data_IF_081641667421
#
_entry.id   IF_081641667421
#
_cell.length_a   1.000
_cell.length_b   1.000
_cell.length_c   1.000
_cell.angle_alpha   90.00
_cell.angle_beta   90.00
_cell.angle_gamma   90.00
#
_symmetry.space_group_name_H-M   'P 1'
#
loop_
_entity.id
_entity.type
_entity.pdbx_description
1 polymer ?
#
# COMPACT_ATOMS: atom_id res chain seq x y z
N UNK A 1 -22.23 90.10 8.78
CA UNK A 1 -21.25 89.28 8.46
C UNK A 1 -21.34 88.48 8.93
N UNK A 2 -21.82 87.20 7.89
CA UNK A 2 -21.73 85.76 8.59
C UNK A 2 -21.44 84.55 7.18
N UNK A 3 -20.52 84.27 7.62
CA UNK A 3 -19.79 82.92 6.85
C UNK A 3 -20.34 81.36 7.05
N UNK A 4 -21.47 81.10 6.30
CA UNK A 4 -21.93 79.55 6.55
C UNK A 4 -20.54 78.80 6.17
N UNK A 5 -20.79 77.61 7.24
CA UNK A 5 -20.01 76.64 6.77
C UNK A 5 -20.96 75.37 6.80
N UNK A 6 -20.56 74.70 5.26
CA UNK A 6 -21.48 73.61 5.00
C UNK A 6 -21.12 72.26 5.36
N UNK A 7 -21.44 71.56 5.92
CA UNK A 7 -21.08 70.02 6.48
C UNK A 7 -21.29 68.88 5.38
N UNK A 8 -20.31 68.78 4.51
CA UNK A 8 -20.39 67.64 3.87
C UNK A 8 -20.23 66.08 4.80
N UNK A 9 -21.42 65.26 4.70
CA UNK A 9 -21.43 64.05 5.20
C UNK A 9 -20.90 63.06 3.88
N UNK A 10 -19.18 62.43 4.40
CA UNK A 10 -18.80 61.67 2.77
C UNK A 10 -18.98 60.52 3.64
N UNK A 11 -20.32 59.54 2.63
CA UNK A 11 -20.58 58.57 2.86
C UNK A 11 -19.47 57.62 2.69
N UNK A 12 -18.61 56.99 3.28
CA UNK A 12 -17.48 55.50 3.23
C UNK A 12 -18.00 54.55 2.68
N UNK A 13 -17.70 54.07 1.50
CA UNK A 13 -17.86 52.84 0.99
C UNK A 13 -17.24 51.84 1.40
N UNK A 14 -18.00 51.21 2.36
CA UNK A 14 -17.65 50.10 2.46
C UNK A 14 -17.65 48.55 1.59
N UNK A 15 -16.56 48.85 0.02
CA UNK A 15 -16.89 47.81 -0.68
C UNK A 15 -15.11 48.06 -1.32
N UNK A 16 -14.35 47.18 0.33
CA UNK A 16 -12.77 47.08 -0.22
C UNK A 16 -13.44 45.34 -0.64
N UNK A 17 -13.55 45.34 -1.92
CA UNK A 17 -12.56 43.88 -2.51
C UNK A 17 -11.64 43.09 -1.92
N UNK A 18 -12.02 42.19 -0.90
CA UNK A 18 -10.25 41.78 -0.54
C UNK A 18 -10.17 41.18 -1.82
N UNK A 19 -8.79 41.77 -2.50
CA UNK A 19 -7.75 40.83 -3.41
C UNK A 19 -7.24 40.12 -2.71
N UNK A 20 -7.56 38.60 -2.76
CA UNK A 20 -6.60 37.86 -2.42
C UNK A 20 -5.18 38.05 -3.11
N UNK A 21 -4.38 37.76 -2.01
CA UNK A 21 -2.95 37.91 -2.38
C UNK A 21 -3.16 36.55 -3.24
N UNK A 22 -2.11 36.41 -4.77
CA UNK A 22 -1.91 35.36 -5.27
C UNK A 22 -1.42 34.27 -4.61
N UNK A 23 -2.29 32.89 -4.45
CA UNK A 23 -1.55 32.16 -4.34
C UNK A 23 -0.56 31.43 -4.37
N UNK A 24 1.13 31.24 -4.28
CA UNK A 24 1.83 30.83 -5.38
C UNK A 24 1.94 29.61 -5.61
N UNK A 25 2.08 29.57 -7.05
CA UNK A 25 1.69 28.52 -8.36
C UNK A 25 2.20 27.08 -7.51
N UNK A 26 2.46 26.90 -6.02
CA UNK A 26 2.94 25.51 -5.51
C UNK A 26 1.97 24.73 -5.32
N UNK A 27 1.53 23.77 -5.79
CA UNK A 27 0.39 22.51 -5.29
C UNK A 27 0.50 22.43 -3.85
N UNK A 28 -0.54 22.20 -3.03
CA UNK A 28 -0.74 21.86 -1.18
C UNK A 28 -1.22 20.16 -1.77
N UNK A 29 -0.76 18.89 -1.79
CA UNK A 29 -1.50 18.03 -1.22
C UNK A 29 -1.54 17.18 0.30
N UNK A 30 -2.62 16.49 0.72
CA UNK A 30 -2.54 16.38 1.68
C UNK A 30 -3.12 14.59 1.48
N UNK A 31 -1.76 13.90 1.97
CA UNK A 31 -2.65 12.01 1.70
C UNK A 31 -2.74 11.77 3.06
N UNK A 32 -4.28 10.75 3.16
CA UNK A 32 -4.51 10.01 4.17
C UNK A 32 -4.77 8.96 3.55
N UNK A 33 -3.48 8.64 4.86
CA UNK A 33 -3.35 6.63 4.48
C UNK A 33 -2.55 6.72 5.88
N UNK A 34 -3.11 5.74 6.89
CA UNK A 34 -2.82 5.23 8.05
C UNK A 34 -3.26 3.97 8.84
N UNK A 35 -2.36 3.66 10.19
CA UNK A 35 -2.44 2.12 10.46
C UNK A 35 -1.73 1.17 10.30
N UNK A 36 -1.41 1.52 8.59
CA UNK A 36 -1.03 -0.19 7.91
C UNK A 36 -0.09 0.24 7.28
N UNK A 37 1.15 -1.23 6.59
CA UNK A 37 1.66 -0.79 5.62
C UNK A 37 1.26 -0.20 4.17
N UNK A 38 -0.11 -1.28 4.19
CA UNK A 38 -0.94 -1.97 3.36
C UNK A 38 -2.10 -0.30 2.86
N UNK A 39 -1.80 0.74 3.31
CA UNK A 39 -2.26 2.36 3.55
C UNK A 39 -0.85 3.03 3.29
N UNK A 40 0.23 3.09 4.13
CA UNK A 40 1.19 4.14 4.71
C UNK A 40 1.87 4.04 3.01
N UNK A 41 2.44 2.66 2.85
CA UNK A 41 3.18 2.46 1.52
C UNK A 41 2.77 3.02 0.28
N UNK A 42 1.06 2.58 -0.11
CA UNK A 42 0.45 3.46 -1.31
C UNK A 42 1.05 4.83 -1.42
N UNK A 43 0.54 5.50 -0.64
CA UNK A 43 0.54 6.86 0.01
C UNK A 43 1.84 7.41 -0.41
N UNK A 44 3.00 6.71 0.43
CA UNK A 44 4.22 7.09 -0.08
C UNK A 44 4.99 6.85 -1.56
N UNK A 45 4.52 5.89 -2.24
CA UNK A 45 4.59 5.70 -3.65
C UNK A 45 4.08 6.99 -4.53
N UNK A 46 3.02 7.11 -4.26
CA UNK A 46 2.39 8.70 -4.67
C UNK A 46 2.80 9.98 -4.26
N UNK A 47 3.45 10.29 -3.28
CA UNK A 47 4.25 11.16 -3.11
C UNK A 47 5.59 11.10 -3.72
N UNK A 48 6.35 10.10 -3.82
CA UNK A 48 7.66 9.42 -4.54
C UNK A 48 7.22 10.35 -6.22
N UNK A 49 6.46 9.33 -6.64
CA UNK A 49 5.76 10.02 -7.54
C UNK A 49 5.53 11.12 -8.01
N UNK A 50 4.26 11.89 -7.27
CA UNK A 50 4.45 13.75 -7.29
C UNK A 50 5.01 14.06 -6.83
N UNK A 51 6.42 13.89 -6.46
CA UNK A 51 8.04 14.86 -6.30
C UNK A 51 8.17 14.58 -7.04
N UNK A 52 8.68 13.23 -8.15
CA UNK A 52 9.07 13.42 -9.32
C UNK A 52 8.46 13.99 -10.67
N UNK A 53 7.02 14.27 -10.52
CA UNK A 53 6.60 14.96 -11.40
C UNK A 53 6.57 16.62 -11.19
N UNK A 54 6.76 17.15 -9.95
CA UNK A 54 6.46 18.28 -9.72
C UNK A 54 7.35 18.90 -8.40
N UNK A 55 8.64 18.91 -8.56
CA UNK A 55 9.61 19.08 -7.50
C UNK A 55 9.21 20.19 -6.90
N UNK A 56 8.51 20.96 -6.63
CA UNK A 56 7.62 22.12 -6.39
C UNK A 56 6.48 22.11 -4.86
N UNK A 57 5.97 20.68 -5.60
CA UNK A 57 4.63 19.89 -4.75
C UNK A 57 4.93 20.28 -3.02
N UNK A 58 3.99 20.77 -2.41
CA UNK A 58 4.04 20.02 -0.77
C UNK A 58 3.06 19.47 -0.45
N UNK A 59 3.58 18.04 0.23
CA UNK A 59 3.26 17.26 0.69
C UNK A 59 3.02 16.81 2.21
N UNK A 60 2.06 16.78 2.65
CA UNK A 60 1.94 16.62 4.10
C UNK A 60 1.00 15.25 3.93
N UNK A 61 1.26 14.16 4.71
CA UNK A 61 0.94 13.27 5.16
C UNK A 61 -0.09 12.84 6.54
N UNK A 62 -1.05 12.32 6.63
CA UNK A 62 -1.89 12.46 8.23
C UNK A 62 -1.94 11.38 8.79
N UNK A 63 -1.19 11.37 9.43
CA UNK A 63 -0.97 9.48 10.56
C UNK A 63 -1.56 10.01 12.20
N UNK A 64 -1.51 8.89 12.68
CA UNK A 64 -1.79 9.02 14.01
C UNK A 64 -0.41 8.60 14.91
N UNK A 65 -0.61 9.08 16.45
CA UNK A 65 0.58 8.67 17.31
C UNK A 65 1.27 7.40 17.46
N UNK A 66 0.40 6.21 16.82
CA UNK A 66 1.41 4.74 17.35
C UNK A 66 0.67 4.04 16.18
N UNK A 67 0.88 4.60 14.63
CA UNK A 67 0.98 3.95 13.08
C UNK A 67 2.38 4.19 12.61
N UNK A 68 2.64 3.12 11.58
CA UNK A 68 3.89 2.85 11.09
C UNK A 68 3.78 4.59 10.27
N UNK A 69 3.44 5.32 9.88
CA UNK A 69 3.59 6.22 9.48
C UNK A 69 4.18 7.38 10.12
N UNK A 70 4.83 7.11 11.52
CA UNK A 70 5.49 7.93 12.64
C UNK A 70 6.67 8.02 11.98
N UNK A 71 7.25 6.53 11.25
CA UNK A 71 8.60 6.48 10.92
C UNK A 71 8.41 6.26 9.50
N UNK A 72 7.38 5.44 8.64
CA UNK A 72 7.80 5.43 7.79
C UNK A 72 7.80 6.89 6.60
N UNK A 73 6.80 8.02 7.07
CA UNK A 73 6.60 9.61 6.71
C UNK A 73 7.77 9.61 6.61
N UNK A 74 8.64 10.14 8.06
CA UNK A 74 9.76 11.35 7.77
C UNK A 74 10.97 10.34 7.34
N UNK A 75 11.15 9.35 7.38
CA UNK A 75 12.05 8.25 6.95
C UNK A 75 11.84 8.88 5.11
N UNK A 76 11.34 8.84 4.35
CA UNK A 76 10.75 9.65 3.27
C UNK A 76 11.09 10.88 3.05
N UNK A 77 11.20 11.91 3.92
CA UNK A 77 11.47 13.17 3.98
C UNK A 77 10.32 13.88 3.87
N UNK A 78 9.06 13.24 4.42
CA UNK A 78 7.90 13.76 4.31
C UNK A 78 7.55 14.66 5.47
N UNK A 79 6.01 15.42 5.24
CA UNK A 79 6.04 16.26 6.22
C UNK A 79 4.75 15.28 7.14
N UNK A 80 4.64 15.10 8.06
CA UNK A 80 3.87 14.12 8.76
C UNK A 80 3.04 15.01 9.86
N UNK A 81 1.55 15.04 9.86
CA UNK A 81 0.74 15.74 11.25
C UNK A 81 -0.41 15.02 11.33
N UNK A 82 0.04 14.76 12.61
CA UNK A 82 -0.78 14.08 13.82
C UNK A 82 -2.11 14.39 13.88
N UNK A 83 -2.83 13.36 13.36
CA UNK A 83 -4.95 13.26 14.47
C UNK A 83 -5.21 12.64 15.24
N UNK A 84 -5.98 12.78 16.09
CA UNK A 84 -6.63 11.79 16.86
C UNK A 84 -7.44 11.00 16.42
N UNK A 85 -6.69 9.32 16.85
CA UNK A 85 -6.98 7.93 16.19
C UNK A 85 -8.60 8.00 16.36
N UNK A 86 -9.40 7.67 15.12
CA UNK A 86 -10.60 7.48 15.08
C UNK A 86 -10.91 5.80 15.06
N UNK A 87 -10.29 4.76 15.65
CA UNK A 87 -10.81 3.20 15.65
C UNK A 87 -12.14 3.17 15.86
N UNK A 88 -12.90 2.11 14.81
CA UNK A 88 -14.19 1.08 14.88
C UNK A 88 -14.29 0.65 16.12
N UNK A 89 -14.99 1.07 17.37
CA UNK A 89 -14.77 -0.79 18.57
C UNK A 89 -15.23 -2.01 17.86
N UNK A 90 -14.25 -3.03 18.04
CA UNK A 90 -15.15 -4.49 17.45
C UNK A 90 -16.20 -4.76 18.18
N UNK A 91 -16.40 -4.38 19.41
CA UNK A 91 -17.61 -4.62 20.69
C UNK A 91 -17.70 -3.46 21.14
N UNK A 92 -18.96 -3.63 21.75
CA UNK A 92 -19.98 -2.68 22.14
C UNK A 92 -19.27 -2.40 23.50
N UNK A 93 -18.26 -1.29 23.92
CA UNK A 93 -17.72 -1.04 25.00
C UNK A 93 -18.28 0.19 25.65
N UNK A 94 -17.84 1.29 26.52
CA UNK A 94 -17.85 2.28 26.80
C UNK A 94 -17.28 3.58 25.82
N UNK A 95 -16.31 2.69 25.01
CA UNK A 95 -15.44 3.47 24.47
C UNK A 95 -16.36 3.67 23.24
N UNK A 96 -17.75 3.26 22.77
CA UNK A 96 -18.23 3.83 21.34
C UNK A 96 -19.40 5.23 21.65
N UNK A 97 -19.07 5.31 23.55
CA UNK A 97 -19.82 6.52 23.97
C UNK A 97 -18.83 7.37 23.32
N UNK A 98 -17.90 7.52 23.61
CA UNK A 98 -16.73 8.76 22.99
C UNK A 98 -16.37 8.76 21.87
N UNK A 99 -16.94 7.81 20.72
CA UNK A 99 -16.62 8.00 19.18
C UNK A 99 -17.24 8.92 18.94
N UNK A 100 -18.22 9.75 19.17
CA UNK A 100 -18.76 10.78 18.60
C UNK A 100 -17.71 12.20 18.87
N UNK A 101 -17.05 12.34 19.67
CA UNK A 101 -16.47 13.41 20.47
C UNK A 101 -15.10 12.87 19.67
N UNK A 102 -14.31 12.05 19.74
CA UNK A 102 -13.40 11.55 19.12
C UNK A 102 -13.45 11.98 17.56
N UNK A 103 -14.03 11.38 16.52
CA UNK A 103 -14.82 11.81 15.28
C UNK A 103 -14.50 13.22 15.00
N UNK A 104 -15.54 14.09 16.11
CA UNK A 104 -15.04 15.28 15.55
C UNK A 104 -14.05 16.18 16.01
N UNK A 105 -13.68 15.95 17.12
CA UNK A 105 -12.25 16.27 17.06
C UNK A 105 -11.15 15.77 15.66
N UNK A 106 -11.18 14.72 15.64
CA UNK A 106 -10.08 14.46 14.75
C UNK A 106 -10.65 14.69 13.23
N UNK A 107 -11.98 15.60 12.90
CA UNK A 107 -11.81 16.09 12.29
C UNK A 107 -12.02 17.44 12.10
N UNK A 108 -12.11 18.17 13.21
CA UNK A 108 -11.55 19.77 13.86
C UNK A 108 -9.97 19.77 13.57
N UNK A 109 -9.22 18.74 14.19
CA UNK A 109 -7.85 18.99 13.63
C UNK A 109 -7.47 18.87 12.44
N UNK A 110 -7.65 17.62 11.39
CA UNK A 110 -7.60 17.80 10.08
C UNK A 110 -8.38 18.67 9.31
N UNK A 111 -9.47 19.42 9.51
CA UNK A 111 -9.69 20.97 9.04
C UNK A 111 -9.27 22.13 9.33
N UNK A 112 -8.32 21.74 10.51
CA UNK A 112 -7.08 23.22 10.77
C UNK A 112 -5.88 22.80 10.16
N UNK A 113 -5.31 21.37 9.89
CA UNK A 113 -3.96 21.20 9.04
C UNK A 113 -4.67 21.48 7.50
N UNK A 114 -5.72 20.82 7.37
CA UNK A 114 -5.71 21.47 5.61
C UNK A 114 -6.10 23.11 5.31
N UNK A 115 -6.49 24.00 6.60
CA UNK A 115 -6.00 24.78 6.46
C UNK A 115 -4.61 25.52 6.42
N UNK A 116 -3.90 25.32 7.43
CA UNK A 116 -2.59 25.44 7.61
C UNK A 116 -1.88 24.98 6.44
N UNK A 117 -1.83 23.70 5.99
CA UNK A 117 -0.98 23.63 4.47
C UNK A 117 -1.70 24.24 3.40
N UNK A 118 -2.81 25.13 3.62
CA UNK A 118 -3.61 25.75 2.26
C UNK A 118 -3.57 24.31 1.02
N UNK A 119 -4.15 23.30 1.58
CA UNK A 119 -4.44 21.95 0.71
C UNK A 119 -5.11 22.80 -0.73
N UNK A 120 -4.79 22.00 -1.36
CA UNK A 120 -5.34 21.94 -2.80
C UNK A 120 -6.21 20.38 -3.19
N UNK A 121 -5.93 19.74 -2.90
CA UNK A 121 -6.27 17.97 -2.69
C UNK A 121 -5.98 17.32 -1.45
N UNK A 122 -6.78 16.33 -1.31
CA UNK A 122 -7.05 15.44 -0.46
C UNK A 122 -6.76 14.06 -0.76
N UNK A 123 -5.57 13.05 -0.68
CA UNK A 123 -5.60 11.67 -1.40
C UNK A 123 -6.22 11.04 -0.33
N UNK A 124 -6.77 10.00 -0.04
CA UNK A 124 -7.07 9.39 0.82
C UNK A 124 -6.68 7.60 0.21
N UNK A 125 -6.38 6.57 1.51
CA UNK A 125 -5.63 5.13 0.82
C UNK A 125 -6.45 4.26 1.91
N UNK A 126 -7.33 5.31 2.78
CA UNK A 126 -7.99 4.13 3.57
C UNK A 126 -7.57 4.08 5.11
N UNK A 127 -7.73 3.42 6.22
CA UNK A 127 -7.32 3.57 7.41
C UNK A 127 -8.25 3.93 8.21
N UNK A 128 -7.19 4.78 9.45
CA UNK A 128 -8.33 5.16 10.74
C UNK A 128 -7.82 6.95 10.43
N UNK A 129 -7.11 7.64 9.60
CA UNK A 129 -7.37 9.12 9.43
C UNK A 129 -7.84 8.93 7.94
N UNK A 130 -8.21 8.02 7.58
CA UNK A 130 -9.32 8.61 6.09
C UNK A 130 -10.75 9.08 6.36
N UNK A 131 -11.50 8.57 7.04
CA UNK A 131 -12.83 9.32 7.31
C UNK A 131 -12.91 11.15 7.44
N UNK A 132 -11.96 11.14 9.01
CA UNK A 132 -11.75 12.72 9.21
C UNK A 132 -10.81 13.50 8.14
N UNK A 133 -10.39 12.71 7.19
CA UNK A 133 -9.88 13.57 5.92
C UNK A 133 -10.85 13.74 5.03
N UNK A 134 -11.45 12.64 4.77
CA UNK A 134 -12.78 13.62 3.56
C UNK A 134 -14.06 14.18 4.73
N UNK A 135 -14.06 14.24 5.51
CA UNK A 135 -15.43 15.19 6.16
C UNK A 135 -14.62 16.85 6.49
N UNK A 136 -13.19 16.93 6.68
CA UNK A 136 -12.84 17.79 6.74
C UNK A 136 -12.32 18.76 5.25
N UNK A 137 -12.16 18.02 4.49
CA UNK A 137 -12.13 18.35 3.24
C UNK A 137 -12.99 18.87 2.56
N UNK A 138 -14.47 17.89 2.76
CA UNK A 138 -15.72 18.65 1.94
C UNK A 138 -15.96 19.88 2.93
N UNK A 139 -15.86 19.99 4.27
CA UNK A 139 -16.52 21.30 5.12
C UNK A 139 -15.88 22.74 4.74
N UNK A 140 -14.25 22.30 4.17
CA UNK A 140 -13.50 23.29 3.43
C UNK A 140 -13.36 23.64 1.93
N UNK A 141 -14.32 22.54 1.10
CA UNK A 141 -14.42 22.76 -0.08
C UNK A 141 -13.30 21.86 -1.44
N UNK A 142 -11.99 21.34 -0.23
CA UNK A 142 -11.25 20.99 -0.69
C UNK A 142 -11.98 19.46 -1.89
N UNK A 143 -11.31 19.51 -2.91
CA UNK A 143 -11.70 17.96 -3.71
C UNK A 143 -10.85 16.79 -2.83
N UNK A 144 -11.24 15.90 -3.03
CA UNK A 144 -11.06 14.62 -2.93
C UNK A 144 -10.29 13.19 -4.14
N UNK A 145 -9.73 12.57 -3.68
CA UNK A 145 -9.50 11.32 -4.71
C UNK A 145 -9.11 10.40 -3.69
N UNK A 146 -9.97 9.08 -4.33
CA UNK A 146 -9.82 8.07 -3.55
C UNK A 146 -8.94 7.01 -4.40
N UNK A 147 -8.55 5.74 -3.39
CA UNK A 147 -7.44 4.93 -4.11
C UNK A 147 -7.86 3.70 -3.21
N UNK A 148 -8.46 3.01 -3.67
CA UNK A 148 -8.40 1.49 -3.00
C UNK A 148 -7.58 0.41 -3.13
N UNK A 149 -7.04 0.05 -2.50
CA UNK A 149 -6.05 -0.96 -2.12
C UNK A 149 -6.44 -2.57 -2.15
N UNK A 150 -7.91 -2.72 -1.99
CA UNK A 150 -7.92 -4.17 -1.81
C UNK A 150 -9.46 -4.36 -3.21
N UNK A 151 -9.33 -5.54 -3.32
CA UNK A 151 -10.40 -6.02 -3.96
C UNK A 151 -11.95 -5.99 -3.40
N UNK A 152 -11.97 -5.48 -1.92
CA UNK A 152 -13.22 -5.11 -1.22
C UNK A 152 -12.82 -4.33 -0.59
N UNK A 153 -13.68 -2.79 -1.16
CA UNK A 153 -13.80 -1.76 -0.80
C UNK A 153 -13.91 -1.53 1.16
N UNK A 154 -12.75 -1.07 1.49
CA UNK A 154 -13.33 -0.92 3.30
C UNK A 154 -14.47 0.74 3.12
N UNK A 155 -14.48 0.50 4.77
CA UNK A 155 -15.90 1.51 5.06
C UNK A 155 -15.47 3.05 4.87
N UNK A 156 -13.70 3.27 5.19
CA UNK A 156 -13.72 4.66 5.02
C UNK A 156 -13.59 4.97 3.32
N UNK A 157 -13.26 4.36 2.88
CA UNK A 157 -12.81 4.32 1.50
C UNK A 157 -14.42 4.27 0.49
N UNK A 158 -15.78 3.55 0.65
CA UNK A 158 -16.89 3.54 0.36
C UNK A 158 -17.53 5.15 0.57
N UNK A 159 -17.16 5.63 1.70
CA UNK A 159 -17.86 7.00 2.45
C UNK A 159 -17.13 8.07 1.21
N UNK A 160 -15.75 7.81 1.29
CA UNK A 160 -15.09 9.01 0.56
C UNK A 160 -15.51 8.97 -0.88
N UNK A 161 -15.69 7.88 -1.30
CA UNK A 161 -16.02 7.50 -3.24
C UNK A 161 -17.07 8.42 -3.08
N UNK A 162 -18.31 8.23 -1.91
CA UNK A 162 -19.49 8.60 -2.91
C UNK A 162 -19.47 10.22 -3.12
N UNK A 163 -18.59 10.91 -2.58
CA UNK A 163 -18.19 12.39 -3.18
C UNK A 163 -16.75 12.79 -3.57
N UNK A 164 -15.84 11.71 -3.83
CA UNK A 164 -14.81 11.93 -4.20
C UNK A 164 -15.19 12.63 -5.62
N UNK A 165 -13.79 13.33 -6.07
CA UNK A 165 -13.58 14.38 -7.42
C UNK A 165 -13.48 13.07 -8.39
N UNK A 166 -13.09 12.34 -8.09
CA UNK A 166 -11.82 10.50 -8.47
C UNK A 166 -12.24 10.02 -7.53
N UNK A 167 -12.05 8.50 -8.26
CA UNK A 167 -12.16 6.98 -7.43
C UNK A 167 -11.49 6.38 -8.39
N UNK A 168 -10.12 6.02 -7.39
CA UNK A 168 -8.95 5.11 -8.20
C UNK A 168 -9.46 3.65 -7.58
N UNK A 169 -9.23 2.75 -7.88
CA UNK A 169 -9.19 1.26 -7.52
C UNK A 169 -7.21 0.18 -7.94
N UNK A 170 -7.00 -0.30 -7.50
CA UNK A 170 -5.61 -1.47 -7.50
C UNK A 170 -6.58 -2.56 -8.29
N UNK A 171 -7.83 -3.20 -8.52
CA UNK A 171 -8.11 -3.81 -8.98
C UNK A 171 -9.60 -3.80 -9.58
N UNK A 172 -10.00 -4.63 -10.23
CA UNK A 172 -11.64 -4.59 -10.72
C UNK A 172 -12.83 -4.73 -9.66
N UNK A 173 -13.82 -4.58 -9.85
CA UNK A 173 -14.98 -5.09 -9.06
C UNK A 173 -14.44 -4.98 -7.41
N UNK A 174 -14.18 -3.85 -7.08
CA UNK A 174 -13.55 -3.38 -5.47
C UNK A 174 -14.72 -2.80 -4.77
N UNK A 175 -15.83 -2.93 -5.34
CA UNK A 175 -17.15 -2.79 -4.90
C UNK A 175 -17.14 -0.76 -4.57
N UNK A 176 -16.46 -0.21 -5.37
CA UNK A 176 -16.42 1.25 -5.48
C UNK A 176 -16.99 1.54 -6.89
N UNK A 177 -18.33 2.21 -6.94
CA UNK A 177 -18.80 2.80 -7.81
C UNK A 177 -18.10 3.72 -8.85
N UNK A 178 -18.28 3.61 -10.17
CA UNK A 178 -17.28 4.26 -11.07
C UNK A 178 -15.33 4.60 -10.63
N UNK A 179 -14.82 3.62 -10.14
CA UNK A 179 -13.95 3.47 -9.50
C UNK A 179 -13.17 2.88 -11.26
N UNK A 180 -11.94 3.68 -11.35
CA UNK A 180 -10.82 3.64 -12.10
C UNK A 180 -9.53 2.91 -11.98
N UNK A 181 -9.48 1.31 -12.86
CA UNK A 181 -8.90 0.79 -12.13
C UNK A 181 -7.42 1.17 -12.47
N UNK A 182 -6.29 1.02 -11.57
CA UNK A 182 -4.88 2.07 -11.75
C UNK A 182 -4.03 0.97 -12.12
N UNK A 183 -4.58 0.12 -10.52
CA UNK A 183 -3.21 -0.79 -9.98
C UNK A 183 -3.09 -0.25 -8.67
N UNK A 184 -1.97 -0.87 -8.09
CA UNK A 184 -1.63 -0.57 -7.05
C UNK A 184 -0.53 0.50 -6.69
N UNK A 185 -0.21 1.58 -6.15
CA UNK A 185 1.07 2.48 -5.97
C UNK A 185 2.37 1.61 -5.67
N UNK A 186 3.30 1.09 -6.00
CA UNK A 186 4.35 0.72 -5.53
C UNK A 186 5.46 1.51 -5.24
N UNK A 187 6.70 1.25 -4.49
CA UNK A 187 7.84 2.15 -4.63
C UNK A 187 8.71 1.83 -5.65
N UNK A 188 9.55 2.73 -6.01
CA UNK A 188 10.18 2.36 -6.83
C UNK A 188 11.22 1.45 -7.28
N UNK A 189 11.91 1.17 -5.97
CA UNK A 189 12.58 -0.29 -5.88
C UNK A 189 12.26 -1.74 -6.29
N UNK A 190 10.67 -1.44 -6.37
CA UNK A 190 10.04 -2.53 -7.06
C UNK A 190 9.49 -2.48 -8.43
N UNK A 191 9.17 -1.13 -8.46
CA UNK A 191 8.97 -1.43 -10.24
C UNK A 191 9.65 -1.03 -11.31
N UNK A 192 10.87 -0.63 -10.77
CA UNK A 192 12.26 -0.62 -11.89
C UNK A 192 12.86 -1.95 -11.57
N UNK A 193 12.98 -2.73 -11.01
CA UNK A 193 12.91 -4.01 -10.14
C UNK A 193 13.07 -4.62 -11.98
N UNK A 194 14.54 -5.06 -12.45
CA UNK A 194 14.93 -5.98 -13.31
C UNK A 194 15.37 -7.58 -12.64
N UNK A 195 14.51 -8.19 -12.34
CA UNK A 195 14.88 -9.09 -11.68
C UNK A 195 16.14 -10.23 -12.18
N UNK A 196 16.30 -10.04 -13.78
CA UNK A 196 17.08 -10.60 -14.90
C UNK A 196 18.80 -10.50 -14.56
N UNK A 197 18.44 -8.95 -14.53
CA UNK A 197 20.13 -8.01 -13.92
C UNK A 197 20.49 -8.33 -12.75
N UNK A 198 19.60 -8.48 -11.96
CA UNK A 198 19.89 -8.22 -10.19
C UNK A 198 19.80 -10.09 -9.86
N UNK A 199 19.76 -11.05 -10.41
CA UNK A 199 19.31 -12.50 -10.11
C UNK A 199 20.90 -12.63 -9.04
N UNK A 200 22.08 -12.93 -9.76
CA UNK A 200 23.17 -13.20 -9.81
C UNK A 200 24.05 -12.64 -8.66
N UNK A 201 23.89 -11.25 -8.22
CA UNK A 201 23.85 -10.52 -6.93
C UNK A 201 22.80 -10.78 -5.44
N UNK A 202 21.61 -11.41 -6.36
CA UNK A 202 20.69 -11.22 -5.01
C UNK A 202 21.18 -12.74 -4.46
N UNK A 203 21.23 -13.34 -5.59
CA UNK A 203 22.03 -14.81 -4.71
C UNK A 203 22.88 -14.66 -4.27
N UNK A 204 24.08 -14.18 -4.76
CA UNK A 204 25.08 -14.14 -3.88
C UNK A 204 24.82 -13.61 -2.24
N UNK A 205 23.79 -12.33 -2.22
CA UNK A 205 23.62 -11.54 -1.10
C UNK A 205 22.94 -12.95 0.09
N UNK A 206 22.60 -13.44 -0.31
CA UNK A 206 21.18 -15.14 0.39
C UNK A 206 22.24 -16.00 0.51
N UNK A 207 23.75 -16.11 -0.06
CA UNK A 207 24.77 -17.13 -0.31
C UNK A 207 23.54 -18.50 -1.00
N UNK A 208 23.20 -17.84 -2.05
CA UNK A 208 22.63 -19.22 -2.95
C UNK A 208 23.51 -19.56 -4.35
N UNK A 209 23.86 -20.30 -4.75
CA UNK A 209 24.63 -20.84 -6.22
C UNK A 209 23.88 -19.72 -7.03
N UNK A 210 24.05 -19.39 -8.10
CA UNK A 210 24.09 -18.36 -9.31
C UNK A 210 22.77 -19.39 -9.90
N UNK A 211 22.90 -20.65 -10.01
CA UNK A 211 22.04 -21.81 -10.98
C UNK A 211 20.82 -22.42 -10.02
N UNK A 212 20.72 -22.25 -8.42
CA UNK A 212 20.14 -22.67 -7.45
C UNK A 212 18.70 -22.33 -8.01
N UNK A 213 17.73 -23.39 -7.76
CA UNK A 213 16.64 -22.85 -7.54
C UNK A 213 15.95 -22.20 -6.17
N UNK A 214 15.23 -21.33 -6.31
CA UNK A 214 15.16 -20.47 -5.00
C UNK A 214 13.70 -20.63 -4.59
N UNK A 215 13.24 -21.00 -3.48
CA UNK A 215 11.85 -20.68 -3.08
C UNK A 215 11.74 -19.64 -1.94
N UNK A 216 11.46 -18.65 -1.99
CA UNK A 216 11.05 -17.55 -1.44
C UNK A 216 9.59 -17.58 -0.60
N UNK A 217 9.90 -17.40 1.14
CA UNK A 217 8.81 -17.63 1.56
C UNK A 217 8.24 -16.80 2.85
N UNK A 218 7.22 -16.15 2.66
CA UNK A 218 6.98 -15.06 3.93
C UNK A 218 5.51 -14.76 4.47
N UNK A 219 5.00 -14.56 5.21
CA UNK A 219 3.68 -14.67 5.78
C UNK A 219 3.41 -12.84 6.24
N UNK A 220 4.01 -12.04 5.03
CA UNK A 220 4.15 -10.30 6.10
C UNK A 220 5.48 -10.04 7.31
N UNK A 221 4.69 -8.81 7.50
CA UNK A 221 5.91 -8.51 8.82
C UNK A 221 6.18 -9.11 9.91
N UNK A 222 4.94 -9.98 10.39
CA UNK A 222 4.58 -10.48 11.45
C UNK A 222 4.67 -12.29 11.43
N UNK A 223 4.84 -12.45 9.88
CA UNK A 223 5.45 -14.27 9.60
C UNK A 223 3.71 -14.22 9.54
N UNK A 224 3.70 -16.19 9.39
CA UNK A 224 2.37 -16.80 9.35
C UNK A 224 3.09 -18.41 9.83
N UNK A 225 2.48 -18.54 10.96
CA UNK A 225 2.11 -19.62 11.53
C UNK A 225 2.36 -21.17 10.61
N UNK A 226 1.27 -21.13 10.00
CA UNK A 226 0.70 -22.01 9.15
C UNK A 226 1.55 -22.60 7.42
N UNK A 227 2.21 -21.15 7.20
CA UNK A 227 2.98 -21.01 6.35
C UNK A 227 4.68 -21.84 6.73
N UNK A 228 4.70 -21.13 7.77
CA UNK A 228 6.41 -21.54 8.51
C UNK A 228 5.81 -22.93 8.90
N UNK A 229 5.09 -23.67 9.67
CA UNK A 229 4.63 -24.92 9.71
C UNK A 229 4.71 -25.86 8.37
N UNK A 230 4.03 -25.65 7.21
CA UNK A 230 3.99 -26.05 6.09
C UNK A 230 5.33 -26.80 5.27
N UNK A 231 6.23 -25.05 5.26
CA UNK A 231 7.44 -25.15 4.58
C UNK A 231 8.66 -25.35 5.31
N UNK A 232 8.43 -25.24 6.83
CA UNK A 232 9.90 -25.97 8.16
C UNK A 232 9.36 -27.45 7.75
N UNK A 233 8.41 -27.63 8.16
CA UNK A 233 7.92 -29.63 7.66
C UNK A 233 8.37 -30.01 6.04
N UNK A 234 8.34 -29.53 5.58
CA UNK A 234 8.81 -29.98 4.14
C UNK A 234 10.24 -29.87 3.82
N UNK A 235 11.18 -29.28 4.92
CA UNK A 235 12.03 -29.08 4.41
C UNK A 235 13.48 -29.72 4.19
N UNK A 236 13.09 -31.24 4.29
CA UNK A 236 13.70 -32.56 3.85
C UNK A 236 13.38 -32.77 2.25
N UNK A 237 12.23 -32.78 2.07
CA UNK A 237 11.55 -32.33 0.58
C UNK A 237 12.16 -31.50 -0.33
N UNK A 238 12.65 -30.24 0.00
CA UNK A 238 12.46 -29.51 -0.74
C UNK A 238 14.58 -29.66 -0.85
N UNK A 239 15.03 -30.26 -0.32
CA UNK A 239 16.59 -30.44 0.06
C UNK A 239 16.77 -31.45 -1.30
N UNK A 240 15.84 -32.73 -0.66
CA UNK A 240 15.82 -33.81 -1.53
C UNK A 240 15.73 -33.38 -3.25
N UNK A 241 15.18 -32.47 -3.36
CA UNK A 241 14.52 -31.80 -4.48
C UNK A 241 15.26 -31.17 -4.96
N UNK A 242 16.89 -30.63 -4.51
CA UNK A 242 17.69 -29.65 -4.81
C UNK A 242 17.58 -28.25 -4.61
N UNK A 243 16.38 -27.87 -3.81
CA UNK A 243 15.63 -26.29 -4.05
C UNK A 243 16.12 -25.70 -3.04
N UNK A 244 16.92 -24.21 -2.87
CA UNK A 244 17.14 -23.67 -1.84
C UNK A 244 15.87 -22.80 -1.46
N UNK A 245 15.94 -22.59 -0.13
CA UNK A 245 15.36 -21.70 0.44
C UNK A 245 15.17 -20.45 0.76
N UNK A 246 14.29 -19.43 0.69
CA UNK A 246 14.80 -18.03 1.32
C UNK A 246 13.51 -17.85 2.71
N UNK A 247 13.44 -17.87 3.82
CA UNK A 247 12.15 -18.03 4.59
C UNK A 247 12.18 -16.99 5.43
N UNK A 248 11.52 -15.72 5.57
CA UNK A 248 11.13 -14.46 6.57
C UNK A 248 9.87 -15.52 7.51
N UNK A 249 10.51 -15.63 8.55
CA UNK A 249 9.34 -15.78 9.37
C UNK A 249 8.60 -15.43 10.39
N UNK A 250 8.95 -14.65 10.15
CA UNK A 250 8.63 -12.94 11.82
C UNK A 250 8.96 -12.84 12.79
N UNK A 251 9.49 -12.11 13.37
CA UNK A 251 9.99 -11.59 14.44
C UNK A 251 10.05 -12.47 15.59
N UNK A 252 8.89 -12.95 15.87
CA UNK A 252 8.07 -13.38 16.90
C UNK A 252 8.07 -14.74 16.64
N UNK A 253 8.60 -15.92 15.58
CA UNK A 253 8.40 -17.33 15.25
C UNK A 253 10.16 -17.56 15.54
N UNK A 254 10.20 -19.13 15.62
CA UNK A 254 10.70 -20.04 15.28
C UNK A 254 10.13 -20.80 14.67
N UNK A 255 11.85 -21.37 13.64
CA UNK A 255 11.32 -22.83 13.03
C UNK A 255 12.36 -23.70 13.83
N UNK A 256 11.71 -24.98 13.17
CA UNK A 256 12.47 -25.90 13.59
C UNK A 256 12.44 -26.85 12.51
N UNK A 257 14.04 -27.05 11.80
CA UNK A 257 14.75 -27.41 10.46
C UNK A 257 15.63 -28.64 10.81
N UNK A 258 15.45 -29.35 9.78
CA UNK A 258 16.66 -30.78 10.13
C UNK A 258 17.70 -30.21 10.15
N UNK A 259 18.95 -30.55 10.57
CA UNK A 259 20.18 -30.83 10.40
C UNK A 259 20.68 -30.77 9.12
N UNK A 260 21.20 -30.21 8.27
CA UNK A 260 21.41 -29.85 6.78
C UNK A 260 22.73 -31.15 6.91
N UNK A 261 22.28 -31.97 5.38
CA UNK A 261 23.22 -32.35 5.02
C UNK A 261 24.50 -31.92 4.36
N UNK A 262 26.15 -32.54 4.29
CA UNK A 262 27.26 -31.70 3.31
C UNK A 262 26.81 -30.68 2.34
N UNK A 263 25.45 -31.96 1.13
CA UNK A 263 25.29 -31.96 -0.01
C UNK A 263 23.86 -30.63 -0.02
N UNK A 264 23.26 -30.55 1.05
CA UNK A 264 22.13 -29.88 1.20
C UNK A 264 22.02 -28.45 0.43
N UNK A 265 21.07 -28.07 -0.29
CA UNK A 265 20.89 -26.59 -1.24
C UNK A 265 20.20 -26.03 0.63
N UNK A 266 21.02 -24.58 0.54
CA UNK A 266 21.10 -23.66 1.73
C UNK A 266 19.26 -23.02 2.14
N UNK A 267 19.21 -23.36 3.24
CA UNK A 267 17.94 -23.14 3.58
C UNK A 267 17.86 -22.04 4.89
N UNK A 268 17.80 -20.77 4.11
CA UNK A 268 18.16 -19.38 4.80
C UNK A 268 16.36 -18.53 5.76
N UNK A 269 16.66 -18.87 6.54
CA UNK A 269 15.59 -18.54 7.87
C UNK A 269 16.35 -17.19 8.31
N UNK A 270 15.30 -16.03 8.36
CA UNK A 270 15.53 -14.86 9.10
C UNK A 270 14.28 -14.29 9.59
N UNK A 271 13.90 -13.64 10.29
CA UNK A 271 13.35 -12.68 11.12
C UNK A 271 12.22 -12.44 10.21
N UNK A 272 13.03 -10.95 9.60
CA UNK A 272 12.39 -10.37 8.76
C UNK A 272 13.63 -9.92 7.59
N UNK A 273 12.68 -9.39 6.24
CA UNK A 273 13.78 -9.25 5.25
C UNK A 273 13.84 -7.65 4.65
N UNK A 274 14.46 -7.08 5.04
CA UNK A 274 14.60 -5.42 4.55
C UNK A 274 14.79 -4.98 2.96
N UNK A 275 15.70 -6.65 2.50
CA UNK A 275 15.71 -5.60 1.01
C UNK A 275 14.90 -6.83 0.30
N UNK A 276 13.65 -6.61 0.40
CA UNK A 276 12.84 -7.39 -0.63
C UNK A 276 12.44 -7.47 -1.95
N UNK A 277 13.37 -6.39 -2.69
CA UNK A 277 14.17 -6.37 -3.73
C UNK A 277 14.56 -7.57 -4.40
N UNK A 278 15.80 -7.68 -3.55
CA UNK A 278 17.09 -8.94 -3.97
C UNK A 278 16.02 -10.01 -3.83
N UNK A 279 15.22 -10.46 -2.99
CA UNK A 279 14.43 -11.66 -2.03
C UNK A 279 13.69 -11.68 -3.52
N UNK A 280 12.92 -10.69 -3.93
CA UNK A 280 12.47 -11.25 -5.09
C UNK A 280 13.11 -11.31 -6.44
N UNK A 281 14.58 -10.97 -6.36
CA UNK A 281 14.92 -11.15 -7.51
C UNK A 281 16.15 -12.52 -7.63
N UNK A 282 16.26 -12.84 -6.77
CA UNK A 282 16.91 -14.44 -6.14
C UNK A 282 16.04 -15.45 -6.54
N UNK A 283 14.41 -15.52 -6.60
CA UNK A 283 13.45 -16.30 -6.26
C UNK A 283 13.13 -16.68 -7.65
N UNK A 284 12.45 -17.97 -7.32
CA UNK A 284 11.64 -18.56 -8.75
C UNK A 284 10.21 -18.77 -8.46
N UNK A 285 10.23 -18.88 -7.23
CA UNK A 285 8.43 -19.39 -6.67
C UNK A 285 8.34 -18.67 -5.71
N UNK A 286 7.42 -18.08 -5.47
CA UNK A 286 7.10 -17.34 -3.99
C UNK A 286 5.78 -18.41 -3.41
N UNK A 287 5.72 -18.72 -1.99
CA UNK A 287 4.85 -18.98 -0.95
C UNK A 287 4.47 -17.84 -0.06
N UNK A 288 3.41 -17.22 -0.49
CA UNK A 288 2.97 -15.80 0.40
C UNK A 288 1.90 -15.93 1.02
N UNK A 289 1.61 -14.82 1.79
CA UNK A 289 -0.20 -14.39 2.53
C UNK A 289 -0.42 -13.47 1.11
N UNK A 290 -1.68 -13.39 0.73
CA UNK A 290 -2.68 -13.07 -0.26
C UNK A 290 -2.53 -11.20 -0.19
N UNK A 291 -2.52 -10.29 0.79
CA UNK A 291 -2.43 -8.87 1.04
C UNK A 291 -2.11 -8.51 -0.27
N UNK A 292 -2.70 -7.17 -0.30
CA UNK A 292 -3.19 -6.58 -1.58
C UNK A 292 -1.34 -5.80 -1.88
N UNK A 293 -0.87 -5.32 -0.91
CA UNK A 293 0.36 -4.94 -1.48
C UNK A 293 1.24 -6.35 -1.90
N UNK A 294 1.05 -7.31 -1.13
CA UNK A 294 1.95 -8.53 -1.42
C UNK A 294 1.67 -9.17 -2.71
N UNK A 295 0.30 -9.42 -3.28
CA UNK A 295 -0.01 -9.50 -4.81
C UNK A 295 0.61 -8.41 -5.78
N UNK A 296 0.19 -7.21 -5.42
CA UNK A 296 0.67 -6.32 -6.13
C UNK A 296 2.03 -6.18 -7.00
N UNK A 297 2.99 -6.22 -5.77
CA UNK A 297 4.65 -6.31 -5.80
C UNK A 297 4.91 -7.91 -6.54
N UNK A 298 4.50 -8.81 -5.96
CA UNK A 298 4.96 -9.95 -6.58
C UNK A 298 4.70 -10.08 -8.01
N UNK A 299 3.40 -9.95 -8.24
CA UNK A 299 2.85 -9.90 -9.66
C UNK A 299 3.48 -8.76 -10.66
N UNK A 300 3.87 -7.21 -10.24
CA UNK A 300 4.79 -6.18 -10.76
C UNK A 300 6.14 -6.84 -11.19
N UNK A 301 6.80 -7.39 -10.30
CA UNK A 301 7.83 -8.06 -10.74
C UNK A 301 7.94 -9.32 -11.65
N UNK A 302 6.56 -10.08 -11.63
CA UNK A 302 6.45 -11.03 -12.65
C UNK A 302 7.03 -12.65 -11.56
N UNK A 303 7.14 -12.48 -10.16
CA UNK A 303 7.16 -13.62 -10.10
C UNK A 303 5.83 -14.79 -9.30
N UNK A 304 5.89 -15.88 -9.86
CA UNK A 304 4.77 -16.92 -10.05
C UNK A 304 5.01 -16.65 -8.41
N UNK A 305 3.61 -17.50 -7.45
CA UNK A 305 3.11 -17.31 -6.30
C UNK A 305 2.14 -18.77 -6.14
N UNK A 306 2.30 -19.10 -5.01
CA UNK A 306 1.42 -19.80 -4.40
C UNK A 306 0.89 -18.93 -2.96
N UNK A 307 -0.44 -18.09 -3.14
CA UNK A 307 -1.01 -16.99 -2.44
C UNK A 307 -2.02 -18.08 -1.61
N UNK A 308 -1.47 -17.95 -0.19
CA UNK A 308 -2.18 -18.22 0.75
C UNK A 308 -2.77 -17.61 1.80
N UNK A 309 -3.94 -17.38 1.03
CA UNK A 309 -4.91 -16.60 2.23
C UNK A 309 -5.31 -16.52 3.55
N UNK A 310 -4.88 -15.47 4.49
CA UNK A 310 -5.75 -15.41 5.96
C UNK A 310 -6.53 -15.88 6.00
N UNK A 311 -7.40 -17.20 6.81
CA UNK A 311 -8.37 -17.41 7.22
C UNK A 311 -9.60 -16.73 7.58
N UNK A 312 -8.72 -15.67 8.03
CA UNK A 312 -9.45 -14.52 9.56
C UNK A 312 -10.08 -13.43 8.13
N UNK A 313 -10.79 -12.40 8.52
CA UNK A 313 -11.06 -11.65 7.50
C UNK A 313 -12.58 -11.26 7.21
N UNK A 314 -12.71 -10.67 6.04
CA UNK A 314 -13.86 -10.54 5.09
C UNK A 314 -13.36 -11.59 3.84
N UNK A 315 -12.62 -12.03 3.66
CA UNK A 315 -12.70 -12.95 2.08
C UNK A 315 -11.26 -12.26 1.70
N UNK A 316 -10.69 -10.87 1.95
CA UNK A 316 -10.44 -9.93 0.64
C UNK A 316 -9.33 -10.41 0.41
N UNK A 317 -8.49 -11.13 1.22
CA UNK A 317 -7.28 -12.24 0.54
C UNK A 317 -7.23 -13.11 -0.51
N UNK A 318 -8.14 -13.15 -0.91
CA UNK A 318 -8.17 -14.58 -1.53
C UNK A 318 -9.01 -13.33 -3.04
N UNK A 319 -9.90 -13.05 -2.66
CA UNK A 319 -10.09 -11.71 -3.97
C UNK A 319 -9.07 -11.09 -4.56
N UNK A 320 -8.06 -10.46 -3.77
CA UNK A 320 -6.89 -10.15 -3.99
C UNK A 320 -5.94 -10.62 -5.10
N UNK A 321 -6.04 -12.17 -4.94
CA UNK A 321 -5.18 -13.41 -5.88
C UNK A 321 -5.37 -13.70 -7.15
N UNK A 322 -7.20 -13.83 -6.81
CA UNK A 322 -7.77 -13.80 -8.04
C UNK A 322 -7.28 -13.62 -9.33
N UNK A 323 -7.29 -12.20 -9.57
CA UNK A 323 -7.05 -11.72 -11.57
C UNK A 323 -5.34 -12.18 -11.53
N UNK A 324 -4.41 -12.39 -11.08
CA UNK A 324 -3.24 -12.69 -11.24
C UNK A 324 -3.04 -14.71 -11.39
N UNK A 325 -4.26 -15.03 -10.51
CA UNK A 325 -4.41 -16.67 -10.86
C UNK A 325 -5.13 -16.87 -12.13
N UNK A 326 -6.30 -16.18 -12.67
CA UNK A 326 -6.80 -16.14 -13.57
C UNK A 326 -6.41 -16.28 -15.04
N UNK A 327 -5.38 -15.41 -14.86
CA UNK A 327 -3.97 -15.07 -15.86
C UNK A 327 -3.32 -16.01 -15.67
N UNK A 328 -3.26 -17.45 -14.68
CA UNK A 328 -2.43 -18.50 -14.73
C UNK A 328 -0.74 -18.00 -14.22
N UNK A 329 -0.93 -16.95 -13.45
CA UNK A 329 0.78 -16.18 -12.67
C UNK A 329 0.77 -16.50 -11.59
N UNK A 330 0.06 -17.57 -10.58
CA UNK A 330 -0.35 -18.31 -9.52
C UNK A 330 -0.90 -19.28 -9.02
N UNK A 331 -1.14 -19.79 -8.20
CA UNK A 331 -2.42 -20.67 -7.67
C UNK A 331 -2.55 -19.84 -6.32
N UNK A 332 -3.98 -20.15 -5.81
CA UNK A 332 -4.39 -19.83 -5.07
C UNK A 332 -4.73 -21.45 -3.58
N UNK A 333 -4.48 -21.18 -2.43
CA UNK A 333 -5.00 -22.72 -1.98
C UNK A 333 -5.23 -22.01 -0.31
N UNK A 334 -6.36 -22.99 0.18
CA UNK A 334 -6.60 -22.77 1.62
C UNK A 334 -5.74 -22.80 2.56
N UNK A 335 -5.51 -21.99 3.86
CA UNK A 335 -4.91 -21.91 4.78
C UNK A 335 -4.89 -23.22 5.34
N UNK A 336 -5.81 -24.16 5.31
CA UNK A 336 -5.84 -25.20 6.10
C UNK A 336 -5.26 -26.55 5.33
N UNK A 337 -5.29 -26.37 3.74
CA UNK A 337 -4.92 -27.15 2.95
C UNK A 337 -3.29 -27.17 2.30
N UNK A 338 -2.39 -26.13 3.22
CA UNK A 338 -1.03 -25.73 2.69
C UNK A 338 -0.79 -26.78 3.80
N UNK A 339 -0.24 -27.58 3.67
CA UNK A 339 0.60 -28.67 4.87
C UNK A 339 2.19 -29.03 3.99
N UNK A 340 2.80 -29.90 4.71
CA UNK A 340 4.55 -30.13 4.12
C UNK A 340 4.27 -30.65 2.83
N UNK A 341 3.30 -32.02 3.22
CA UNK A 341 2.86 -33.06 2.06
C UNK A 341 2.55 -31.85 0.23
N UNK A 342 1.74 -31.09 0.43
CA UNK A 342 1.47 -30.43 -0.22
C UNK A 342 2.96 -29.53 -1.07
N UNK A 343 3.97 -28.88 0.15
CA UNK A 343 4.83 -28.47 -0.47
C UNK A 343 6.14 -29.53 -1.20
N UNK A 344 6.19 -30.67 -0.46
CA UNK A 344 6.85 -31.66 -0.95
C UNK A 344 6.74 -32.06 -2.16
N UNK A 345 5.31 -32.03 -2.76
CA UNK A 345 4.76 -32.64 -3.75
C UNK A 345 4.36 -31.24 -4.98
N UNK A 346 3.46 -30.60 -4.70
CA UNK A 346 3.20 -29.61 -5.33
C UNK A 346 3.74 -28.88 -6.07
N UNK A 347 4.65 -27.92 -4.74
CA UNK A 347 5.48 -26.64 -4.70
C UNK A 347 6.34 -27.40 -5.74
N UNK A 348 7.00 -28.64 -5.00
CA UNK A 348 8.41 -29.10 -5.53
C UNK A 348 8.35 -29.17 -7.10
N UNK A 349 6.86 -29.96 -7.56
CA UNK A 349 6.63 -30.08 -8.80
C UNK A 349 6.13 -28.77 -9.79
N UNK A 350 5.91 -28.05 -9.26
CA UNK A 350 6.36 -26.54 -9.63
C UNK A 350 7.46 -25.75 -10.08
N UNK A 351 8.55 -25.70 -9.14
CA UNK A 351 9.56 -25.54 -8.91
C UNK A 351 10.59 -26.34 -9.84
N UNK A 352 10.17 -27.15 -10.09
CA UNK A 352 10.95 -28.50 -11.10
C UNK A 352 10.26 -28.26 -12.69
N UNK A 353 9.40 -27.65 -12.90
CA UNK A 353 8.91 -27.46 -13.86
C UNK A 353 9.06 -26.13 -14.86
N UNK A 354 10.27 -25.84 -15.61
CA UNK A 354 11.05 -25.19 -15.61
C UNK A 354 10.06 -24.51 -17.30
N UNK A 355 9.53 -25.30 -17.82
CA UNK A 355 8.64 -24.50 -18.98
C UNK A 355 6.78 -23.78 -18.71
N UNK A 356 6.63 -24.71 -17.23
CA UNK A 356 5.25 -23.88 -16.54
C UNK A 356 5.82 -22.64 -15.82
N UNK A 357 6.61 -22.98 -15.04
CA UNK A 357 7.31 -21.33 -14.03
C UNK A 357 7.32 -20.34 -15.03
N UNK A 358 8.12 -20.14 -16.67
CA UNK A 358 8.48 -19.51 -17.34
C UNK A 358 6.80 -18.83 -17.48
N UNK A 359 6.08 -19.62 -17.62
CA UNK A 359 4.93 -19.28 -18.40
C UNK A 359 4.09 -18.53 -17.33
N UNK A 360 4.08 -19.20 -16.25
CA UNK A 360 3.35 -18.08 -14.80
C UNK A 360 4.21 -17.13 -14.89
N UNK A 361 5.75 -16.69 -14.75
CA UNK A 361 6.34 -15.31 -14.86
C UNK A 361 5.60 -14.95 -16.11
N UNK A 362 5.55 -15.35 -17.12
CA UNK A 362 4.98 -14.08 -17.92
C UNK A 362 3.38 -13.33 -17.88
N UNK A 363 2.65 -14.59 -17.37
CA UNK A 363 1.49 -14.46 -17.09
C UNK A 363 0.73 -13.70 -15.83
N UNK A 364 2.01 -13.46 -14.66
CA UNK A 364 2.20 -12.51 -13.47
C UNK A 364 2.65 -11.12 -13.64
N UNK A 365 3.66 -11.42 -14.15
CA UNK A 365 3.82 -9.81 -15.32
C UNK A 365 2.60 -9.05 -15.91
N UNK A 366 2.18 -9.51 -16.62
CA UNK A 366 1.25 -8.77 -17.54
C UNK A 366 -0.26 -8.54 -16.60
N UNK A 367 -0.21 -8.95 -15.67
CA UNK A 367 -1.12 -8.61 -14.78
C UNK A 367 -0.47 -7.17 -13.93
N UNK A 368 0.81 -7.17 -13.59
CA UNK A 368 1.25 -6.16 -12.57
C UNK A 368 1.22 -5.12 -13.50
N UNK A 369 1.07 -3.88 -12.35
CA UNK A 369 0.88 -2.79 -12.89
C UNK A 369 2.35 -2.06 -12.01
N UNK A 370 3.23 -1.55 -13.17
CA UNK A 370 4.22 -0.72 -12.55
C UNK A 370 4.46 0.36 -12.56
N UNK A 371 3.44 1.19 -13.22
CA UNK A 371 3.13 2.58 -13.37
C UNK A 371 1.99 3.47 -12.60
N UNK A 372 1.26 2.16 -11.89
CA UNK A 372 0.53 3.04 -10.85
C UNK A 372 0.06 4.22 -10.05
N UNK A 373 1.62 4.27 -9.51
CA UNK A 373 1.94 5.32 -8.40
C UNK A 373 2.35 6.47 -9.43
N UNK A 374 2.27 6.81 -10.81
CA UNK A 374 2.57 7.81 -11.84
C UNK A 374 0.96 7.89 -12.14
N UNK A 375 0.45 6.97 -12.84
CA UNK A 375 -0.95 7.45 -13.33
C UNK A 375 -2.06 7.97 -11.49
N UNK A 376 -1.78 7.61 -11.04
CA UNK A 376 -2.72 8.18 -9.68
C UNK A 376 -1.89 9.65 -9.46
N UNK A 377 -0.29 9.75 -9.48
CA UNK A 377 0.01 11.22 -9.03
C UNK A 377 -0.54 12.62 -10.46
N UNK A 378 -0.57 11.53 -11.85
CA UNK A 378 -1.46 12.55 -12.93
C UNK A 378 -2.83 12.79 -12.45
N UNK A 379 -3.87 11.61 -12.13
CA UNK A 379 -4.90 12.16 -11.45
C UNK A 379 -4.83 13.24 -10.27
N UNK A 380 -4.19 13.46 -9.66
CA UNK A 380 -4.09 13.91 -8.58
C UNK A 380 -3.69 15.57 -9.05
N UNK A 381 -2.97 15.36 -9.45
CA UNK A 381 -2.55 17.18 -10.22
C UNK A 381 -3.68 17.33 -11.02
N UNK A 382 -4.42 16.85 -11.77
CA UNK A 382 -5.37 17.36 -12.76
C UNK A 382 -6.31 17.87 -11.68
N UNK A 383 -6.75 17.25 -10.47
CA UNK A 383 -7.87 17.55 -10.34
C UNK A 383 -7.45 18.28 -9.11
N UNK A 384 -6.76 18.43 -8.41
CA UNK A 384 -5.91 20.03 -7.62
C UNK A 384 -5.87 21.33 -8.66
N UNK A 385 -5.28 21.31 -10.28
CA UNK A 385 -5.62 22.78 -10.94
C UNK A 385 -6.35 22.99 -11.66
N UNK A 386 -7.55 22.32 -11.64
CA UNK A 386 -9.07 22.31 -11.56
C UNK A 386 -9.51 22.60 -10.34
N UNK A 387 -9.24 22.26 -9.14
CA UNK A 387 -9.59 23.13 -7.93
C UNK A 387 -9.00 24.03 -7.51
N UNK A 388 -8.05 24.98 -8.15
CA UNK A 388 -7.63 25.90 -8.23
C UNK A 388 -8.26 27.48 -8.87
N UNK A 389 -8.85 26.73 -10.23
CA UNK A 389 -9.35 27.69 -10.89
C UNK A 389 -11.18 27.86 -11.14
N UNK A 390 -11.16 27.75 -9.32
CA UNK A 390 -12.66 28.30 -9.00
C UNK A 390 -12.79 28.85 -7.62
#
# INVERSE_FOLDING_TARGET
MSSGVDGGSGRVDKNSTRQGTPRPDTISVVLAGGGTAGHVEPAMAVADALTALRPDIRITALGTARGLETSLVPDRGYHLELVTPVPLPRKLNADLLRLPWRVRRSIRETAAILGKVDADVVVGFGGYVAVPAYLAARRRGVPVVVHEANARAGLANRLGARRARRVLAAVPDSGLDRAEVVGMPLRASITALDRTALRAEARAHFGFAEDARVLLVFGGSQGAASINRAVSGAAADLAAAGISVLHAHGPKNTLELPVPGPADPPYVAVPYLTRMDLAYAAADLAICRSGAMTVAEVSAVGLPAVYVPLPIGNGEQRLNALPVVAAGGGVVIDDAELTPEFVGDDVVRLLTDAPRLAAMTAAAAEVGHRDAARRVAEVVLEVAEKGASR
#
